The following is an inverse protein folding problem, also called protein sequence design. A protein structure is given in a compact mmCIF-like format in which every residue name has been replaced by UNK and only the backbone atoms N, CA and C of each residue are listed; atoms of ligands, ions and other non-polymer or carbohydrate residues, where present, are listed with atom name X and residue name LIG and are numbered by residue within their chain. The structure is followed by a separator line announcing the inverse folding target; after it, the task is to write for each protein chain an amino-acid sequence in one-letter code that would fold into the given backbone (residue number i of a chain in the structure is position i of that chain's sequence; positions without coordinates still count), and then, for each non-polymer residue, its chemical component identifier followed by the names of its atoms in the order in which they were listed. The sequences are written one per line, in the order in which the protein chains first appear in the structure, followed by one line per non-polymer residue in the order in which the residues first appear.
data_IF_955074187031
#
_entry.id   IF_955074187031
#
_cell.length_a   1.000
_cell.length_b   1.000
_cell.length_c   1.000
_cell.angle_alpha   90.00
_cell.angle_beta   90.00
_cell.angle_gamma   90.00
#
_symmetry.space_group_name_H-M   'P 1'
#
loop_
_entity.id
_entity.type
_entity.pdbx_description
1 polymer ?
#
# COMPACT_ATOMS: atom_id res chain seq x y z
N UNK A 1 3.29 -11.22 -20.04
CA UNK A 1 1.72 -10.65 -20.74
C UNK A 1 1.77 -10.21 -22.16
N UNK A 2 0.82 -10.36 -22.75
CA UNK A 2 0.70 -9.93 -24.57
C UNK A 2 1.55 -8.70 -24.47
N UNK A 3 2.15 -8.51 -25.56
CA UNK A 3 2.90 -7.75 -25.84
C UNK A 3 2.02 -6.33 -26.79
N UNK A 4 0.63 -6.41 -26.87
CA UNK A 4 0.05 -5.15 -27.50
C UNK A 4 -0.73 -5.01 -26.18
N UNK A 5 -0.56 -3.78 -25.73
CA UNK A 5 -1.92 -2.59 -25.19
C UNK A 5 -3.26 -2.81 -26.08
N UNK A 6 -4.34 -3.14 -24.83
CA UNK A 6 -4.93 -2.87 -25.46
C UNK A 6 -6.38 -1.54 -25.14
N UNK A 7 -5.38 -0.73 -24.70
CA UNK A 7 -5.85 0.61 -23.74
C UNK A 7 -4.71 1.25 -23.62
N UNK A 8 -4.65 2.46 -23.50
CA UNK A 8 -3.87 3.50 -23.14
C UNK A 8 -4.19 4.83 -22.31
N UNK A 9 -3.64 5.56 -21.76
CA UNK A 9 -4.22 6.64 -21.05
C UNK A 9 -2.58 7.52 -20.59
N UNK A 10 -2.97 8.81 -20.77
CA UNK A 10 -1.61 9.49 -20.10
C UNK A 10 -3.02 10.79 -19.03
N UNK A 11 -1.86 10.76 -17.88
CA UNK A 11 -2.76 11.91 -16.91
C UNK A 11 -2.34 12.26 -16.08
N UNK A 12 -2.09 13.22 -15.53
CA UNK A 12 -1.98 13.99 -14.03
C UNK A 12 -2.48 13.17 -12.98
N UNK A 13 -1.79 12.63 -12.26
CA UNK A 13 -2.11 12.15 -10.73
C UNK A 13 -3.35 13.21 -10.17
N UNK A 14 -3.86 13.31 -9.36
CA UNK A 14 -4.57 14.70 -8.78
C UNK A 14 -4.93 13.98 -7.02
N UNK A 15 -3.96 13.29 -5.94
CA UNK A 15 -4.23 12.68 -5.06
C UNK A 15 -5.33 13.63 -4.11
N UNK A 16 -5.03 15.08 -3.94
CA UNK A 16 -5.92 15.75 -3.20
C UNK A 16 -7.36 15.58 -3.56
N UNK A 17 -8.08 15.52 -4.76
CA UNK A 17 -8.88 14.96 -5.01
C UNK A 17 -9.91 14.50 -4.67
N UNK A 18 -10.93 14.31 -4.08
CA UNK A 18 -11.72 13.18 -3.33
C UNK A 18 -12.40 12.68 -4.66
N UNK A 19 -12.80 11.38 -4.69
CA UNK A 19 -13.51 10.51 -5.26
C UNK A 19 -13.16 10.93 -7.13
N UNK A 20 -11.67 10.49 -7.72
CA UNK A 20 -10.93 10.77 -8.28
C UNK A 20 -11.05 9.43 -8.92
N UNK A 21 -10.93 8.62 -10.11
CA UNK A 21 -10.94 7.91 -10.69
C UNK A 21 -10.49 8.05 -11.88
N UNK A 22 -9.38 6.76 -12.33
CA UNK A 22 -9.27 6.47 -13.85
C UNK A 22 -10.21 6.03 -15.24
N UNK A 23 -10.26 6.47 -16.03
CA UNK A 23 -11.17 5.74 -16.90
C UNK A 23 -10.17 5.16 -18.04
N UNK A 24 -9.87 4.20 -18.53
CA UNK A 24 -8.97 3.83 -19.82
C UNK A 24 -10.36 3.05 -20.58
N UNK A 25 -10.09 3.33 -21.60
CA UNK A 25 -10.74 2.96 -22.71
C UNK A 25 -10.61 2.00 -23.52
N UNK A 26 -10.82 0.86 -23.06
CA UNK A 26 -10.22 -0.33 -24.09
C UNK A 26 -10.90 -0.83 -25.25
N UNK A 27 -10.19 -1.50 -26.37
CA UNK A 27 -9.86 -1.47 -27.85
C UNK A 27 -11.24 -2.25 -28.19
N UNK A 28 -12.10 -1.49 -28.37
CA UNK A 28 -13.81 -2.26 -28.95
C UNK A 28 -13.28 -3.63 -29.87
N UNK A 29 -12.40 -4.13 -30.06
CA UNK A 29 -12.39 -5.42 -30.43
C UNK A 29 -12.03 -6.66 -29.62
N UNK A 30 -11.47 -6.26 -28.77
CA UNK A 30 -11.40 -7.11 -27.13
C UNK A 30 -12.72 -7.21 -26.90
N UNK A 31 -13.62 -6.06 -26.48
CA UNK A 31 -15.03 -6.05 -26.53
C UNK A 31 -16.06 -7.21 -26.91
N UNK A 32 -15.76 -7.04 -27.94
CA UNK A 32 -16.44 -7.47 -28.93
C UNK A 32 -16.31 -9.08 -28.98
N UNK A 33 -15.16 -9.80 -28.98
CA UNK A 33 -14.62 -10.86 -28.68
C UNK A 33 -14.97 -11.34 -27.54
N UNK A 34 -15.44 -10.56 -26.13
CA UNK A 34 -15.69 -10.91 -25.23
C UNK A 34 -16.95 -11.06 -25.00
N UNK A 35 -17.80 -10.36 -25.72
CA UNK A 35 -19.49 -10.49 -26.11
C UNK A 35 -19.58 -11.77 -26.88
N UNK A 36 -18.69 -11.64 -27.80
CA UNK A 36 -19.02 -12.69 -28.56
C UNK A 36 -19.12 -14.46 -27.65
N UNK A 37 -17.98 -14.28 -26.98
CA UNK A 37 -17.90 -15.40 -26.01
C UNK A 37 -19.00 -15.81 -25.56
N UNK A 38 -19.24 -14.83 -24.26
CA UNK A 38 -19.96 -14.73 -23.29
C UNK A 38 -21.72 -14.46 -23.91
N UNK A 39 -21.99 -14.72 -25.16
CA UNK A 39 -23.28 -14.95 -26.39
C UNK A 39 -23.18 -16.51 -26.83
N UNK A 40 -22.02 -17.22 -26.62
CA UNK A 40 -22.44 -17.86 -26.58
C UNK A 40 -22.85 -19.13 -25.79
N UNK A 41 -23.35 -19.12 -24.53
CA UNK A 41 -23.89 -19.22 -23.34
C UNK A 41 -23.32 -20.54 -22.58
N UNK A 42 -21.86 -20.88 -23.59
CA UNK A 42 -21.18 -22.03 -23.18
C UNK A 42 -20.01 -21.55 -21.67
N UNK A 43 -20.13 -20.17 -21.35
CA UNK A 43 -19.20 -19.94 -19.52
C UNK A 43 -20.26 -20.07 -18.77
N UNK A 44 -20.14 -20.99 -18.57
CA UNK A 44 -21.48 -22.14 -17.42
C UNK A 44 -20.60 -21.54 -15.64
N UNK A 45 -19.12 -21.43 -15.91
CA UNK A 45 -18.21 -21.22 -14.53
C UNK A 45 -17.18 -19.99 -14.99
N UNK A 46 -16.88 -19.69 -13.40
CA UNK A 46 -15.86 -19.00 -13.19
C UNK A 46 -14.49 -19.25 -14.05
N UNK A 47 -14.38 -20.69 -14.03
CA UNK A 47 -13.22 -21.26 -14.05
C UNK A 47 -13.35 -21.45 -15.46
N UNK A 48 -14.17 -21.83 -16.31
CA UNK A 48 -14.14 -21.83 -17.72
C UNK A 48 -14.06 -20.51 -18.51
N UNK A 49 -14.65 -18.89 -17.60
CA UNK A 49 -14.08 -17.99 -18.01
C UNK A 49 -12.66 -17.75 -17.95
N UNK A 50 -12.34 -17.92 -16.84
CA UNK A 50 -11.01 -17.76 -16.85
C UNK A 50 -9.75 -18.35 -17.77
N UNK A 51 -10.26 -19.57 -17.97
CA UNK A 51 -9.56 -20.12 -19.17
C UNK A 51 -9.06 -19.41 -20.54
N UNK A 52 -10.31 -18.45 -20.87
CA UNK A 52 -9.97 -17.52 -21.98
C UNK A 52 -9.93 -16.32 -21.93
N UNK A 53 -10.13 -15.75 -20.47
CA UNK A 53 -9.63 -14.66 -20.19
C UNK A 53 -8.80 -14.54 -18.76
N UNK A 54 -7.99 -13.93 -19.16
CA UNK A 54 -6.72 -14.25 -17.84
C UNK A 54 -6.45 -13.02 -17.18
N UNK A 55 -7.18 -12.34 -17.38
CA UNK A 55 -7.33 -10.98 -16.50
C UNK A 55 -6.54 -9.88 -17.27
N UNK A 56 -6.81 -8.34 -16.86
CA UNK A 56 -6.14 -7.46 -17.46
C UNK A 56 -4.87 -6.83 -16.38
N UNK A 57 -3.76 -6.49 -17.15
CA UNK A 57 -2.30 -5.53 -16.61
C UNK A 57 -2.46 -4.33 -16.75
N UNK A 58 -2.44 -3.48 -15.61
CA UNK A 58 -2.25 -2.10 -15.56
C UNK A 58 -0.53 -2.28 -15.90
N UNK A 59 0.37 -1.49 -16.67
CA UNK A 59 1.42 -1.44 -16.87
C UNK A 59 2.17 0.10 -17.09
N UNK A 60 2.53 0.68 -16.67
CA UNK A 60 3.28 2.19 -16.30
C UNK A 60 4.21 1.99 -17.27
N UNK A 61 3.99 3.31 -18.02
CA UNK A 61 5.45 3.71 -18.60
C UNK A 61 6.34 3.70 -18.01
N UNK A 62 7.75 3.47 -19.01
CA UNK A 62 9.04 3.64 -18.12
C UNK A 62 9.48 4.60 -17.33
N UNK A 63 8.85 6.13 -17.84
CA UNK A 63 9.02 7.56 -17.80
C UNK A 63 8.33 8.02 -17.24
N UNK A 64 7.53 7.25 -16.03
CA UNK A 64 6.65 7.34 -14.67
C UNK A 64 7.35 7.69 -13.31
N UNK A 65 7.12 8.48 -13.17
CA UNK A 65 7.66 9.09 -11.70
C UNK A 65 6.75 9.01 -10.31
N UNK A 66 5.31 8.95 -10.93
CA UNK A 66 4.55 8.33 -9.96
C UNK A 66 3.88 7.08 -9.17
N UNK A 67 3.97 6.75 -8.22
CA UNK A 67 3.45 5.61 -7.37
C UNK A 67 2.03 5.40 -7.13
N UNK A 68 1.19 4.68 -8.25
CA UNK A 68 -0.17 4.89 -7.78
C UNK A 68 -0.80 3.93 -6.83
N UNK A 69 -1.59 3.85 -6.22
CA UNK A 69 -2.54 3.02 -5.28
C UNK A 69 -3.99 2.80 -6.18
N UNK A 70 -4.55 1.68 -6.61
CA UNK A 70 -5.80 1.58 -6.66
C UNK A 70 -6.59 0.87 -6.17
N UNK A 71 -8.00 1.38 -5.42
CA UNK A 71 -8.84 0.49 -4.81
C UNK A 71 -9.24 -0.60 -5.27
N UNK A 72 -9.39 -1.81 -4.59
CA UNK A 72 -9.80 -3.15 -5.24
C UNK A 72 -10.96 -3.40 -4.09
N UNK A 73 -12.33 -3.06 -4.84
CA UNK A 73 -13.55 -3.72 -3.50
C UNK A 73 -14.43 -5.05 -4.23
N UNK A 74 -14.72 -5.95 -2.87
CA UNK A 74 -15.75 -6.61 -3.02
C UNK A 74 -16.73 -6.79 -3.18
N UNK A 75 -17.21 -5.73 -2.27
CA UNK A 75 -18.47 -5.58 -2.05
C UNK A 75 -19.55 -4.62 -2.49
N UNK A 76 -20.68 -5.87 -2.56
CA UNK A 76 -21.99 -5.40 -4.26
C UNK A 76 -22.51 -4.27 -3.48
N UNK A 77 -22.50 -4.07 -2.37
CA UNK A 77 -23.50 -3.01 -1.23
C UNK A 77 -22.51 -1.67 -1.33
N UNK A 78 -21.36 -1.13 -2.29
CA UNK A 78 -20.95 -0.16 -2.72
C UNK A 78 -21.75 0.86 -3.16
N UNK A 79 -21.94 2.05 -2.43
CA UNK A 79 -22.65 3.70 -2.60
C UNK A 79 -22.00 4.08 -3.88
N UNK A 80 -22.30 4.83 -5.31
CA UNK A 80 -21.73 5.09 -6.19
C UNK A 80 -20.84 5.84 -6.23
N UNK A 81 -20.38 6.48 -4.92
CA UNK A 81 -19.49 6.91 -4.59
C UNK A 81 -17.80 6.25 -4.01
N UNK A 82 -18.55 4.50 -4.23
CA UNK A 82 -17.03 3.78 -3.36
C UNK A 82 -16.43 3.32 -4.55
N UNK A 83 -16.37 4.18 -5.90
CA UNK A 83 -16.05 3.00 -7.25
C UNK A 83 -14.77 2.41 -6.91
N UNK A 84 -14.71 1.31 -6.88
CA UNK A 84 -13.81 -0.12 -7.04
C UNK A 84 -13.35 -0.28 -8.29
N UNK A 85 -12.00 -0.56 -8.55
CA UNK A 85 -11.55 -1.02 -10.28
C UNK A 85 -12.90 -1.80 -10.42
N UNK A 86 -13.31 -1.81 -11.59
CA UNK A 86 -14.30 -2.76 -12.37
C UNK A 86 -13.85 -2.46 -13.86
N UNK A 87 -13.86 -3.55 -14.49
CA UNK A 87 -13.87 -3.61 -16.24
C UNK A 87 -15.12 -3.12 -16.66
N UNK A 88 -15.62 -2.20 -17.22
CA UNK A 88 -17.48 -1.93 -17.56
C UNK A 88 -17.34 -2.48 -19.02
N UNK A 89 -18.24 -3.45 -19.54
CA UNK A 89 -18.79 -3.34 -21.03
C UNK A 89 -20.09 -2.64 -21.28
N UNK A 90 -19.78 -1.76 -21.60
CA UNK A 90 -21.40 -1.14 -22.34
C UNK A 90 -21.71 -1.67 -24.04
N UNK A 91 -23.11 -2.17 -23.82
CA UNK A 91 -23.72 -3.20 -25.38
C UNK A 91 -24.79 -2.97 -25.48
N UNK A 92 -25.68 -2.97 -26.59
CA UNK A 92 -26.97 -3.12 -26.99
C UNK A 92 -27.50 -4.55 -27.80
N UNK A 93 -28.57 -4.58 -27.24
CA UNK A 93 -29.58 -5.59 -28.20
C UNK A 93 -30.62 -5.13 -28.64
N UNK A 94 -31.37 -5.83 -30.01
CA UNK A 94 -32.54 -5.62 -30.19
C UNK A 94 -33.80 -5.80 -29.10
N UNK A 95 -34.46 -5.07 -29.10
CA UNK A 95 -35.38 -5.39 -28.50
C UNK A 95 -36.38 -6.71 -29.29
N UNK A 96 -37.62 -7.19 -28.46
CA UNK A 96 -38.15 -8.43 -29.15
C UNK A 96 -39.01 -8.46 -30.76
N UNK A 97 -39.33 -6.78 -31.10
CA UNK A 97 -39.35 -6.54 -32.02
C UNK A 97 -38.65 -5.72 -33.18
N UNK A 98 -37.46 -6.01 -32.79
CA UNK A 98 -36.44 -5.49 -33.61
C UNK A 98 -36.05 -4.11 -33.93
N UNK A 99 -36.70 -3.76 -33.24
CA UNK A 99 -37.26 -1.98 -33.54
C UNK A 99 -36.13 -1.05 -33.07
N UNK A 100 -35.72 -0.95 -31.77
CA UNK A 100 -35.57 -0.24 -30.71
C UNK A 100 -34.24 -1.03 -29.79
N UNK A 101 -33.01 -0.40 -29.95
CA UNK A 101 -31.95 -0.68 -29.12
C UNK A 101 -31.92 -0.46 -27.73
N UNK A 102 -32.15 -1.44 -27.17
CA UNK A 102 -31.71 -1.58 -25.29
C UNK A 102 -30.45 -1.72 -25.41
N UNK A 103 -29.89 -0.63 -24.04
CA UNK A 103 -28.69 -0.28 -23.77
C UNK A 103 -28.38 -1.38 -22.10
N UNK A 104 -27.34 -2.10 -22.32
CA UNK A 104 -26.93 -2.86 -21.34
C UNK A 104 -25.48 -2.70 -20.36
N UNK A 105 -25.16 -2.69 -19.77
CA UNK A 105 -24.46 -2.51 -18.28
C UNK A 105 -23.43 -3.75 -18.30
N UNK A 106 -22.80 -4.58 -18.44
CA UNK A 106 -21.82 -5.73 -17.51
C UNK A 106 -20.78 -5.10 -16.86
N UNK A 107 -20.52 -4.86 -15.68
CA UNK A 107 -19.02 -5.31 -14.64
C UNK A 107 -18.78 -6.23 -14.27
N UNK A 108 -17.39 -6.40 -14.50
CA UNK A 108 -16.60 -7.50 -14.41
C UNK A 108 -15.39 -6.94 -13.07
N UNK A 109 -15.96 -7.16 -11.65
CA UNK A 109 -15.31 -7.26 -10.95
C UNK A 109 -13.71 -7.33 -10.48
N UNK A 110 -12.94 -7.05 -10.08
CA UNK A 110 -11.62 -7.81 -9.49
C UNK A 110 -12.28 -8.83 -8.36
N UNK A 111 -11.39 -9.74 -8.34
CA UNK A 111 -11.86 -10.76 -7.10
C UNK A 111 -10.77 -10.74 -6.36
N UNK A 112 -10.87 -10.70 -5.10
CA UNK A 112 -9.83 -10.64 -4.42
C UNK A 112 -8.82 -12.09 -4.23
N UNK A 113 -7.83 -12.47 -4.03
CA UNK A 113 -7.17 -13.40 -3.64
C UNK A 113 -6.76 -13.45 -5.79
N UNK A 114 -7.16 -13.27 -6.63
CA UNK A 114 -7.14 -13.12 -8.14
C UNK A 114 -6.19 -11.91 -8.56
N UNK A 115 -5.62 -11.10 -7.55
CA UNK A 115 -4.30 -10.28 -7.72
C UNK A 115 -3.27 -10.31 -7.11
N UNK A 116 -2.30 -9.45 -8.00
CA UNK A 116 -1.11 -9.25 -7.38
C UNK A 116 -0.34 -7.89 -8.48
N UNK A 117 0.22 -7.63 -7.60
CA UNK A 117 1.16 -6.53 -8.14
C UNK A 117 2.79 -7.16 -8.29
N UNK A 118 3.18 -6.76 -9.19
CA UNK A 118 4.88 -6.86 -10.03
C UNK A 118 5.35 -5.38 -9.73
N UNK A 119 6.18 -5.10 -8.66
CA UNK A 119 6.79 -4.45 -8.20
C UNK A 119 8.45 -4.02 -8.78
N UNK A 120 8.90 -3.34 -9.21
CA UNK A 120 10.51 -3.37 -9.74
C UNK A 120 10.78 -1.91 -9.51
N UNK A 121 12.18 -2.07 -8.84
CA UNK A 121 12.73 -1.10 -8.41
C UNK A 121 13.95 -0.51 -8.64
N UNK A 122 15.12 0.36 -8.84
CA UNK A 122 16.37 0.24 -9.05
C UNK A 122 16.98 1.51 -7.83
N UNK A 123 17.41 0.90 -7.17
CA UNK A 123 18.32 2.19 -6.16
C UNK A 123 20.06 2.34 -6.73
N UNK A 124 20.37 2.24 -7.88
CA UNK A 124 21.43 1.92 -8.56
C UNK A 124 22.15 3.21 -8.15
N UNK A 125 21.30 4.36 -8.26
CA UNK A 125 21.98 6.03 -8.08
C UNK A 125 20.87 6.59 -6.83
N UNK A 126 20.91 6.06 -5.65
CA UNK A 126 20.46 6.55 -4.66
C UNK A 126 21.19 6.24 -3.98
N UNK A 127 20.80 6.82 -2.42
CA UNK A 127 21.07 6.69 -1.18
C UNK A 127 21.71 5.16 -0.64
N UNK A 128 20.00 4.59 -1.34
CA UNK A 128 19.80 3.42 -0.71
C UNK A 128 20.34 1.94 -2.06
N UNK A 129 21.65 2.14 -2.66
CA UNK A 129 22.32 1.23 -3.40
C UNK A 129 22.94 0.46 -2.66
N UNK A 130 22.99 -0.12 -1.75
CA UNK A 130 23.55 -1.08 -0.82
C UNK A 130 22.27 -1.43 0.13
N UNK A 131 21.12 -1.57 -0.01
CA UNK A 131 20.17 -2.10 0.49
C UNK A 131 19.98 -3.23 -0.01
N UNK A 132 20.08 -4.27 0.88
CA UNK A 132 19.47 -5.50 0.46
C UNK A 132 18.70 -6.41 1.86
N UNK A 133 17.77 -7.27 1.76
CA UNK A 133 16.79 -7.77 2.67
C UNK A 133 17.42 -8.15 4.00
N UNK A 134 19.00 -8.48 3.64
CA UNK A 134 19.66 -9.29 4.84
C UNK A 134 20.94 -7.90 5.74
N UNK A 135 20.77 -7.25 4.59
CA UNK A 135 22.14 -6.01 5.25
C UNK A 135 21.56 -4.51 5.19
N UNK A 136 20.90 -4.38 6.59
CA UNK A 136 19.69 -2.80 6.68
C UNK A 136 21.13 -1.79 6.26
N UNK A 137 20.75 -0.58 6.52
CA UNK A 137 21.39 0.42 6.22
C UNK A 137 22.05 1.15 7.55
N UNK A 138 22.84 1.87 8.33
CA UNK A 138 23.11 2.31 9.54
C UNK A 138 22.26 4.07 8.30
N UNK A 139 21.63 4.80 9.78
CA UNK A 139 21.59 6.12 9.80
C UNK A 139 22.69 6.90 9.49
N UNK A 140 23.84 6.85 9.99
CA UNK A 140 25.11 7.07 9.98
C UNK A 140 25.48 7.03 8.49
N UNK A 141 25.58 6.13 7.64
CA UNK A 141 25.77 5.95 6.29
C UNK A 141 24.54 6.67 5.30
N UNK A 142 23.66 7.15 6.14
CA UNK A 142 22.00 8.11 5.20
C UNK A 142 22.41 9.47 5.81
N UNK A 143 23.50 9.99 6.22
CA UNK A 143 23.15 11.26 6.85
C UNK A 143 22.41 11.45 7.59
N UNK A 144 22.51 10.38 9.10
CA UNK A 144 21.76 10.56 10.15
C UNK A 144 19.85 10.68 9.83
N UNK A 145 19.49 10.20 8.43
CA UNK A 145 18.44 9.86 7.82
C UNK A 145 17.44 8.14 7.91
N UNK A 146 16.29 8.04 7.92
CA UNK A 146 15.99 6.68 7.89
C UNK A 146 14.94 6.93 6.86
N UNK A 147 15.02 5.37 5.90
CA UNK A 147 13.59 5.54 4.77
C UNK A 147 12.73 4.73 5.35
N UNK A 148 11.29 4.98 4.46
CA UNK A 148 10.39 3.77 4.85
C UNK A 148 9.53 4.00 3.36
N UNK A 149 9.32 2.78 3.19
CA UNK A 149 8.57 2.85 1.67
C UNK A 149 7.95 1.72 2.01
N UNK A 150 6.13 1.68 2.26
CA UNK A 150 5.56 0.16 2.96
C UNK A 150 5.23 -0.56 1.19
N UNK A 151 5.18 -0.03 0.23
CA UNK A 151 4.96 -0.35 -1.18
C UNK A 151 5.91 -1.31 -1.54
N UNK A 152 7.64 -1.33 -0.82
CA UNK A 152 8.65 -1.64 -1.11
C UNK A 152 9.27 -2.68 -0.30
N UNK A 153 8.26 -2.85 0.76
CA UNK A 153 8.63 -3.45 1.82
C UNK A 153 10.03 -3.01 2.71
N UNK A 154 10.27 -1.72 2.48
CA UNK A 154 11.31 -0.86 3.63
C UNK A 154 10.58 -0.04 4.38
N UNK A 155 11.47 -0.70 5.47
CA UNK A 155 10.92 -0.18 6.64
C UNK A 155 12.60 -0.07 7.41
N UNK A 156 12.09 1.35 8.71
CA UNK A 156 12.71 1.67 9.61
C UNK A 156 13.34 0.92 10.64
N UNK A 157 14.14 0.21 10.95
CA UNK A 157 14.70 -0.48 12.04
C UNK A 157 14.70 0.22 13.55
N UNK A 158 14.74 0.72 14.33
CA UNK A 158 15.42 0.89 15.83
C UNK A 158 15.49 0.06 16.78
N UNK A 159 16.69 0.49 16.96
CA UNK A 159 17.00 -0.16 18.27
C UNK A 159 17.88 0.79 19.16
N UNK A 160 17.51 -0.30 20.52
CA UNK A 160 17.72 0.49 21.60
C UNK A 160 18.76 -0.26 22.63
N UNK A 161 19.88 0.11 21.94
CA UNK A 161 21.34 -0.73 22.46
C UNK A 161 21.37 -0.33 24.31
N UNK A 162 22.39 -1.51 24.98
CA UNK A 162 22.47 -1.39 26.00
C UNK A 162 21.61 -0.71 26.91
N UNK A 163 20.22 -0.95 26.39
CA UNK A 163 19.13 -0.31 27.40
C UNK A 163 19.29 -1.20 29.31
N UNK A 164 19.64 -2.67 28.72
CA UNK A 164 20.14 -3.49 30.06
C UNK A 164 21.35 -3.23 30.98
N UNK A 165 21.51 -2.17 30.26
CA UNK A 165 23.28 -1.51 31.13
C UNK A 165 22.69 -0.84 32.13
N UNK A 166 21.47 -0.17 32.52
CA UNK A 166 21.07 0.75 33.21
C UNK A 166 20.75 0.19 34.68
N UNK A 167 20.35 -1.27 34.42
CA UNK A 167 20.28 -2.15 36.08
C UNK A 167 21.87 -2.32 36.45
N UNK A 168 23.13 -2.25 35.71
CA UNK A 168 24.53 -2.22 36.32
C UNK A 168 24.80 -1.32 36.66
N UNK A 169 24.31 0.22 36.63
CA UNK A 169 24.50 1.51 37.00
C UNK A 169 23.32 1.74 38.44
N UNK A 170 22.22 1.44 38.05
CA UNK A 170 21.07 1.82 38.84
C UNK A 170 20.22 0.18 39.00
N UNK A 171 20.58 -0.67 40.11
CA UNK A 171 20.18 -1.73 40.41
C UNK A 171 18.60 -2.19 40.74
N UNK A 172 17.84 -0.55 41.14
CA UNK A 172 16.66 -0.38 41.81
C UNK A 172 16.10 0.76 40.54
N UNK A 173 16.63 0.65 39.17
CA UNK A 173 15.37 1.23 38.67
C UNK A 173 14.01 0.89 37.83
N UNK A 174 13.19 1.72 37.70
CA UNK A 174 12.30 1.80 36.97
C UNK A 174 12.13 2.71 35.92
N UNK A 175 11.65 2.14 34.79
CA UNK A 175 10.96 3.27 33.65
C UNK A 175 9.62 3.91 33.62
N UNK A 176 9.07 5.03 33.99
CA UNK A 176 8.25 5.70 34.75
C UNK A 176 7.42 5.70 33.22
N UNK A 177 8.08 6.89 32.36
CA UNK A 177 7.87 7.01 30.92
C UNK A 177 8.63 7.24 29.93
N UNK A 178 8.18 6.71 28.59
CA UNK A 178 9.26 6.44 27.56
C UNK A 178 8.39 6.68 26.40
N UNK A 179 8.62 8.00 25.71
CA UNK A 179 8.28 7.64 24.37
C UNK A 179 9.30 8.34 22.97
N UNK A 180 8.87 7.74 22.33
CA UNK A 180 9.67 7.70 20.89
C UNK A 180 8.60 8.66 20.20
N UNK A 181 9.63 9.87 19.51
CA UNK A 181 9.07 10.69 18.44
C UNK A 181 9.96 10.70 17.27
N UNK A 182 9.10 10.43 15.88
CA UNK A 182 9.57 10.23 14.56
C UNK A 182 8.95 11.31 14.04
N UNK A 183 10.27 12.09 13.33
CA UNK A 183 10.35 13.42 12.98
C UNK A 183 10.50 13.21 11.44
N UNK A 184 9.45 13.37 10.43
CA UNK A 184 9.79 13.51 9.05
C UNK A 184 11.01 14.34 8.40
N UNK A 185 11.91 14.16 7.92
CA UNK A 185 13.05 14.82 7.30
C UNK A 185 12.78 15.76 6.39
N UNK A 186 12.85 17.43 6.70
CA UNK A 186 12.35 18.58 6.35
C UNK A 186 12.98 18.43 4.70
N UNK A 187 11.41 19.24 3.96
CA UNK A 187 11.37 19.12 2.68
C UNK A 187 11.30 18.10 1.68
N UNK A 188 10.58 17.25 2.78
CA UNK A 188 10.09 15.90 2.05
C UNK A 188 8.85 15.39 2.29
N UNK A 189 8.12 16.44 2.24
CA UNK A 189 6.57 16.20 2.40
C UNK A 189 6.58 17.37 2.11
N UNK A 190 4.89 17.84 1.39
CA UNK A 190 4.08 19.06 0.69
C UNK A 190 2.89 18.34 0.42
N UNK A 191 2.14 19.57 -0.53
CA UNK A 191 0.77 18.98 -0.92
C UNK A 191 0.33 17.83 -1.80
N UNK A 192 1.76 17.21 -1.99
CA UNK A 192 1.72 16.65 -3.23
C UNK A 192 2.07 15.33 -3.09
N UNK A 193 2.97 15.66 -1.87
CA UNK A 193 3.82 13.82 -1.01
C UNK A 193 3.07 14.10 0.41
N UNK A 194 2.20 13.50 0.64
CA UNK A 194 1.45 13.64 2.19
C UNK A 194 2.17 12.74 2.39
N UNK A 195 2.42 12.98 4.31
CA UNK A 195 2.76 12.23 4.99
C UNK A 195 1.43 11.45 5.34
N UNK A 196 1.75 9.68 5.60
CA UNK A 196 0.97 9.08 6.30
C UNK A 196 -0.17 9.31 7.36
N UNK A 197 -1.08 9.25 7.22
CA UNK A 197 -1.70 9.37 8.93
C UNK A 197 -1.74 8.13 10.10
N UNK A 198 -1.28 7.51 9.62
CA UNK A 198 -0.84 6.54 10.63
C UNK A 198 0.66 5.82 10.31
N UNK A 199 1.35 5.64 11.35
CA UNK A 199 2.35 4.22 11.15
C UNK A 199 2.20 3.19 11.83
N UNK A 200 2.57 1.63 11.24
CA UNK A 200 2.59 0.79 12.41
C UNK A 200 3.86 0.11 12.57
N UNK A 201 3.65 -0.09 13.96
CA UNK A 201 5.10 -0.25 14.81
C UNK A 201 4.70 -2.45 14.92
N UNK A 202 6.39 -2.73 14.50
CA UNK A 202 6.26 -4.07 14.69
C UNK A 202 7.75 -4.64 16.07
N UNK A 203 7.60 -5.83 16.19
CA UNK A 203 8.83 -6.17 17.33
C UNK A 203 9.36 -7.12 15.97
N UNK A 204 10.18 -6.93 15.85
CA UNK A 204 11.47 -8.20 14.95
C UNK A 204 12.85 -8.62 15.67
N UNK A 205 13.21 -9.31 15.31
CA UNK A 205 14.01 -10.35 15.59
C UNK A 205 15.63 -9.98 15.53
N UNK A 206 16.90 -10.55 16.04
CA UNK A 206 18.28 -9.83 15.27
C UNK A 206 18.30 -10.56 13.60
N UNK A 207 17.41 -11.20 13.48
CA UNK A 207 17.66 -11.64 11.73
C UNK A 207 16.83 -10.58 11.07
N UNK A 208 16.39 -9.51 11.33
CA UNK A 208 15.03 -8.63 11.36
C UNK A 208 13.99 -9.09 10.45
N UNK A 209 13.16 -10.13 11.21
CA UNK A 209 12.09 -10.99 11.09
C UNK A 209 11.42 -10.09 11.94
N UNK A 210 10.28 -10.04 11.18
CA UNK A 210 8.64 -9.70 12.13
C UNK A 210 8.18 -10.46 12.44
N UNK A 211 8.48 -10.06 14.30
CA UNK A 211 7.68 -11.45 15.20
C UNK A 211 6.35 -11.25 15.41
N UNK A 212 6.16 -10.01 15.85
CA UNK A 212 4.43 -9.76 15.87
C UNK A 212 4.28 -7.84 15.73
N UNK A 213 3.08 -7.72 16.19
CA UNK A 213 2.74 -6.51 16.17
C UNK A 213 3.08 -5.76 17.56
N UNK A 214 3.16 -4.64 17.77
CA UNK A 214 3.97 -3.93 18.54
C UNK A 214 2.63 -3.58 19.51
N UNK A 215 2.54 -3.58 20.58
CA UNK A 215 1.24 -3.68 21.38
C UNK A 215 1.11 -2.61 23.03
N UNK A 216 0.52 -1.98 23.20
CA UNK A 216 0.41 -1.30 24.40
C UNK A 216 0.27 -2.15 25.60
N UNK A 217 0.17 -1.62 26.97
CA UNK A 217 -0.05 -2.05 27.81
C UNK A 217 -0.95 -3.34 28.34
N UNK A 218 -2.27 -3.04 27.06
CA UNK A 218 -3.38 -3.63 27.41
C UNK A 218 -3.90 -4.89 26.02
N UNK A 219 -2.58 -4.49 25.65
CA UNK A 219 -2.80 -5.94 24.49
C UNK A 219 -2.90 -5.25 23.06
N UNK A 220 -3.51 -3.94 23.04
CA UNK A 220 -3.90 -3.62 21.84
C UNK A 220 -2.84 -3.15 20.72
N UNK A 221 -2.99 -3.50 19.30
CA UNK A 221 -2.20 -3.05 18.49
C UNK A 221 -1.77 -1.15 18.81
N UNK A 222 -0.62 -0.72 18.33
CA UNK A 222 0.12 0.69 18.57
C UNK A 222 -0.38 1.30 16.84
N UNK A 223 -1.33 1.83 16.97
CA UNK A 223 -1.23 2.69 15.60
C UNK A 223 -0.24 4.25 15.98
N UNK A 224 0.48 4.52 15.37
CA UNK A 224 0.91 5.75 15.27
C UNK A 224 0.44 6.53 14.46
N UNK A 225 -0.05 7.71 15.33
CA UNK A 225 -0.85 8.76 14.47
C UNK A 225 -0.11 9.73 13.99
N UNK A 226 -0.18 10.96 12.89
CA UNK A 226 0.45 11.79 12.80
C UNK A 226 -0.30 12.72 14.17
N UNK A 227 0.86 13.38 14.80
CA UNK A 227 0.42 13.88 15.97
C UNK A 227 -0.24 15.69 15.51
N UNK A 228 0.83 16.35 14.46
CA UNK A 228 1.22 17.76 14.30
C UNK A 228 1.12 17.70 12.85
N UNK A 229 0.75 17.91 11.57
CA UNK A 229 0.27 18.43 10.32
C UNK A 229 0.57 19.62 10.34
N UNK A 230 2.09 20.31 10.41
CA UNK A 230 1.76 21.82 9.98
C UNK A 230 3.45 21.86 8.98
N UNK A 231 2.80 21.55 7.58
CA UNK A 231 3.77 21.73 6.70
C UNK A 231 5.00 23.31 6.38
N UNK A 232 4.27 24.01 7.19
CA UNK A 232 4.83 25.36 6.93
C UNK A 232 5.91 25.72 8.13
N UNK A 233 5.35 25.17 9.68
CA UNK A 233 6.29 25.18 11.14
C UNK A 233 7.11 23.82 11.11
N UNK A 234 7.37 22.87 10.39
CA UNK A 234 8.15 21.55 10.52
C UNK A 234 7.52 20.97 11.83
N UNK A 235 6.53 21.16 12.30
CA UNK A 235 6.11 20.66 13.77
C UNK A 235 5.11 19.25 13.20
N UNK A 236 5.48 18.99 12.01
CA UNK A 236 4.51 17.30 11.93
C UNK A 236 5.50 16.02 12.70
N UNK A 237 4.90 15.52 13.27
CA UNK A 237 5.13 14.22 14.06
C UNK A 237 4.57 13.00 14.67
N UNK A 238 4.85 11.81 14.66
CA UNK A 238 4.85 10.68 15.16
C UNK A 238 5.00 10.41 16.20
N UNK A 239 3.73 10.63 17.49
CA UNK A 239 4.53 10.03 19.09
C UNK A 239 3.07 8.83 19.34
N UNK A 240 4.77 8.01 20.29
CA UNK A 240 3.99 6.77 21.01
C UNK A 240 4.86 6.60 22.21
N UNK A 241 4.44 5.85 23.01
CA UNK A 241 4.54 4.89 24.14
C UNK A 241 5.49 3.83 23.93
N UNK A 242 6.51 3.80 24.25
CA UNK A 242 7.41 2.51 24.28
C UNK A 242 7.58 2.30 25.80
N UNK A 243 7.27 2.97 26.92
CA UNK A 243 7.52 2.46 28.18
C UNK A 243 6.85 0.91 28.78
N UNK A 244 6.27 0.18 28.19
CA UNK A 244 6.15 -1.21 28.58
C UNK A 244 6.96 -2.03 28.09
N UNK A 245 7.21 -1.59 26.76
CA UNK A 245 8.33 -2.78 26.12
C UNK A 245 9.56 -2.23 26.44
N UNK A 246 9.93 -1.40 26.66
CA UNK A 246 11.31 -1.14 27.87
C UNK A 246 11.26 -1.74 29.14
N UNK A 247 10.46 -1.69 30.01
CA UNK A 247 10.11 -2.49 31.10
C UNK A 247 9.90 -3.74 30.84
N UNK A 248 9.47 -4.49 30.05
CA UNK A 248 9.40 -5.92 29.60
C UNK A 248 11.14 -6.62 28.97
N UNK A 249 11.15 -5.17 28.85
CA UNK A 249 13.04 -5.56 28.45
C UNK A 249 14.23 -5.66 29.29
N UNK A 250 13.84 -4.95 30.15
CA UNK A 250 14.46 -4.81 31.65
C UNK A 250 14.29 -6.11 32.62
N UNK A 251 12.72 -6.54 33.01
CA UNK A 251 12.12 -7.42 33.38
C UNK A 251 13.00 -9.33 32.98
N UNK A 252 12.85 -9.23 31.82
CA UNK A 252 13.23 -10.39 31.35
C UNK A 252 14.90 -10.75 31.33
N UNK A 253 15.34 -9.53 31.71
CA UNK A 253 16.83 -9.78 32.46
C UNK A 253 17.09 -9.82 33.53
N UNK A 254 16.39 -10.23 34.36
CA UNK A 254 16.06 -9.94 35.93
C UNK A 254 15.44 -11.43 36.16
N UNK A 255 15.21 -12.32 35.41
CA UNK A 255 14.26 -13.43 35.55
C UNK A 255 15.70 -14.59 34.99
#
# INVERSE_FOLDING_TARGET
YSSNSIGDISFLPRPSKKNSYLKINIDKSYGQALFNLLKTGNVDSQEYFLNFYKGLALVPSNDNEAFLSFGVGTTLDLEPEDITTVMRMYYHTKNDNGTDDVNYTLDFNVKTGYQYNKIEYDFSNSELKNLTPKTPLSSESLDNKAYQFSALGIYTKVEVPYINNILNLYPNVTILDANMNIKPAYGTYDKKFYLPESLKCYVADKTNSILSAFTSSDGNEVSITLSTNNEFLDSSQYTFSITSYLKNMIDKTTS
#
